data_IF_221870932785
#
_entry.id   IF_221870932785
#
_cell.length_a   1.000
_cell.length_b   1.000
_cell.length_c   1.000
_cell.angle_alpha   90.00
_cell.angle_beta   90.00
_cell.angle_gamma   90.00
#
_symmetry.space_group_name_H-M   'P 1'
#
loop_
_entity.id
_entity.type
_entity.pdbx_description
1 polymer ?
#
# COMPACT_ATOMS: atom_id res chain seq x y z
N UNK A 1 3.09 -6.75 13.46
CA UNK A 1 2.83 -7.12 11.54
C UNK A 1 2.61 -5.34 11.41
N UNK A 2 3.82 -5.38 10.64
CA UNK A 2 3.86 -3.72 9.77
C UNK A 2 3.66 -3.00 8.52
N UNK A 3 2.90 -1.99 8.36
CA UNK A 3 2.92 -1.75 7.15
C UNK A 3 3.80 -0.50 6.57
N UNK A 4 4.81 -0.94 5.91
CA UNK A 4 5.81 -0.25 5.34
C UNK A 4 5.52 0.25 4.34
N UNK A 5 6.39 1.77 4.38
CA UNK A 5 6.36 2.12 3.30
C UNK A 5 7.91 2.95 2.30
N UNK A 6 8.37 2.91 1.24
CA UNK A 6 9.42 3.22 0.57
C UNK A 6 9.01 4.62 1.16
N UNK A 7 10.51 5.46 1.67
CA UNK A 7 10.76 7.06 1.83
C UNK A 7 10.25 7.74 1.06
N UNK A 8 9.81 7.80 -0.29
CA UNK A 8 9.19 8.04 -1.34
C UNK A 8 7.87 8.70 -1.78
N UNK A 9 7.20 7.68 -0.72
CA UNK A 9 5.96 7.56 -0.29
C UNK A 9 5.23 8.19 1.00
N UNK A 10 6.17 8.65 1.85
CA UNK A 10 5.69 8.97 3.04
C UNK A 10 4.91 10.09 2.79
N UNK A 11 5.63 11.09 2.24
CA UNK A 11 5.25 12.29 2.72
C UNK A 11 3.52 12.63 1.88
N UNK A 12 4.01 12.01 0.37
CA UNK A 12 2.32 12.04 -0.19
C UNK A 12 1.52 11.50 0.89
N UNK A 13 1.39 9.94 1.36
CA UNK A 13 0.33 9.51 2.50
C UNK A 13 0.45 10.41 3.08
N UNK A 14 1.41 11.20 4.25
CA UNK A 14 0.71 12.11 5.07
C UNK A 14 -0.07 13.78 4.55
N UNK A 15 0.41 13.94 3.21
CA UNK A 15 -0.37 14.88 2.40
C UNK A 15 -1.80 14.66 1.76
N UNK A 16 -2.61 12.95 2.35
CA UNK A 16 -3.34 12.34 1.64
C UNK A 16 -3.30 12.21 0.31
N UNK A 17 -2.43 12.26 -0.51
CA UNK A 17 -2.33 12.12 -2.04
C UNK A 17 -2.21 11.15 -2.45
N UNK A 18 -1.32 9.90 -1.31
CA UNK A 18 -1.85 8.47 -2.00
C UNK A 18 -2.34 7.73 -0.27
N UNK A 19 -3.60 7.50 -1.07
CA UNK A 19 -4.80 7.07 -0.16
C UNK A 19 -4.66 5.04 -0.33
N UNK A 20 -3.76 4.46 -1.10
CA UNK A 20 -4.09 3.11 -1.38
C UNK A 20 -2.17 2.52 -1.55
N UNK A 21 -2.31 1.29 -1.52
CA UNK A 21 -1.30 0.48 -1.93
C UNK A 21 -1.23 -0.87 -2.43
N UNK A 22 -0.39 -1.25 -3.53
CA UNK A 22 -0.21 -2.91 -3.43
C UNK A 22 0.49 -3.49 -2.81
N UNK A 23 0.09 -5.26 -1.81
CA UNK A 23 1.32 -5.23 -1.06
C UNK A 23 1.08 -6.88 -1.78
N UNK A 24 2.48 -7.54 -1.77
CA UNK A 24 2.68 -9.31 -2.45
C UNK A 24 3.46 -9.68 -1.07
N UNK A 25 1.84 -10.82 -0.72
CA UNK A 25 2.60 -11.50 0.47
C UNK A 25 2.11 -12.73 0.52
N UNK A 26 2.42 -13.52 0.99
CA UNK A 26 1.99 -15.32 1.28
C UNK A 26 0.35 -15.13 2.20
N UNK A 27 0.19 -14.18 3.17
CA UNK A 27 -0.87 -14.21 3.94
C UNK A 27 -1.11 -12.42 3.76
N UNK A 28 -2.30 -12.29 4.41
CA UNK A 28 -2.73 -11.04 4.60
C UNK A 28 -1.93 -10.86 6.06
N UNK A 29 -1.60 -9.47 6.21
CA UNK A 29 -0.47 -9.09 7.60
C UNK A 29 -0.68 -7.95 8.33
N UNK A 30 -2.22 -7.46 7.59
CA UNK A 30 -2.96 -5.97 8.09
C UNK A 30 -4.07 -6.62 8.19
N UNK A 31 -5.27 -5.51 8.99
CA UNK A 31 -6.77 -6.04 9.56
C UNK A 31 -7.58 -4.48 9.14
N UNK A 32 -8.15 -4.27 8.61
CA UNK A 32 -9.22 -3.09 8.74
C UNK A 32 -9.23 -2.62 10.05
N UNK A 33 -9.37 -1.61 10.69
CA UNK A 33 -9.48 -0.89 11.58
C UNK A 33 -8.44 -0.64 12.35
N UNK A 34 -7.21 -1.46 11.85
CA UNK A 34 -6.00 -1.47 12.62
C UNK A 34 -4.85 -0.19 11.85
N UNK A 35 -3.91 0.63 13.23
CA UNK A 35 -3.34 1.73 12.72
C UNK A 35 -1.85 1.25 12.90
N UNK A 36 -1.34 1.93 12.24
CA UNK A 36 -0.06 1.45 11.96
C UNK A 36 1.10 2.58 11.45
N UNK A 37 2.27 2.78 12.75
CA UNK A 37 2.90 4.43 12.58
C UNK A 37 3.23 4.46 11.02
N UNK A 38 3.60 5.51 10.88
CA UNK A 38 3.83 6.54 9.71
C UNK A 38 4.56 7.74 10.06
N UNK A 39 6.04 8.20 10.42
CA UNK A 39 5.82 9.77 10.55
C UNK A 39 5.25 11.15 10.82
N UNK A 40 5.26 10.70 12.48
CA UNK A 40 4.26 12.18 12.89
C UNK A 40 3.12 11.64 13.51
N UNK A 41 2.75 10.49 12.84
CA UNK A 41 0.88 9.88 12.90
C UNK A 41 1.25 8.15 12.36
N UNK A 42 0.08 7.89 12.28
CA UNK A 42 -0.29 6.56 11.74
C UNK A 42 -1.46 6.78 10.72
N UNK A 43 -1.18 5.35 9.74
CA UNK A 43 -2.33 4.88 8.61
C UNK A 43 -3.06 4.48 9.21
N UNK A 44 -4.61 4.32 8.95
CA UNK A 44 -5.94 3.36 9.60
C UNK A 44 -5.98 2.76 8.72
N UNK A 45 -6.09 1.02 8.13
CA UNK A 45 -6.61 0.32 7.05
C UNK A 45 -7.76 0.73 7.11
N UNK A 46 -8.33 1.06 5.76
CA UNK A 46 -10.12 1.04 5.88
C UNK A 46 -10.61 0.38 5.10
N UNK A 47 -9.77 -0.56 3.96
CA UNK A 47 -10.63 -1.25 3.07
C UNK A 47 -9.21 -2.68 2.85
N UNK A 48 -9.49 -3.56 2.70
CA UNK A 48 -8.52 -4.61 1.86
C UNK A 48 -9.21 -5.52 0.89
N UNK A 49 -8.96 -5.39 -0.36
CA UNK A 49 -9.59 -6.26 -1.30
C UNK A 49 -8.10 -7.50 -1.84
N UNK A 50 -8.57 -9.00 -1.86
CA UNK A 50 -7.29 -9.76 -2.75
C UNK A 50 -7.97 -9.40 -4.07
N UNK A 51 -6.92 -9.15 -5.07
CA UNK A 51 -7.21 -9.07 -6.36
C UNK A 51 -6.18 -9.73 -7.06
N UNK A 52 -6.48 -10.57 -8.28
CA UNK A 52 -5.32 -10.98 -9.07
C UNK A 52 -4.60 -9.62 -9.69
N UNK A 53 -3.45 -10.80 -10.20
CA UNK A 53 -1.80 -9.71 -10.60
C UNK A 53 -2.32 -9.16 -11.69
N UNK A 54 -2.99 -9.45 -12.64
CA UNK A 54 -3.82 -8.80 -14.07
C UNK A 54 -4.76 -8.10 -13.57
N UNK A 55 -5.37 -7.69 -12.77
CA UNK A 55 -5.74 -6.82 -12.08
C UNK A 55 -5.01 -5.23 -11.74
N UNK A 56 -3.49 -5.79 -11.65
CA UNK A 56 -3.23 -4.26 -11.11
C UNK A 56 -2.78 -3.35 -12.80
N UNK A 57 -3.69 -2.61 -12.95
CA UNK A 57 -3.37 -1.37 -14.12
C UNK A 57 -2.55 -0.58 -13.55
N UNK A 58 -2.24 0.14 -14.76
CA UNK A 58 -1.33 1.75 -14.82
C UNK A 58 -2.12 2.61 -13.52
N UNK A 59 -3.77 2.20 -13.82
CA UNK A 59 -4.03 3.45 -13.13
C UNK A 59 -4.02 3.40 -11.63
N UNK A 60 -4.19 2.07 -10.82
CA UNK A 60 -3.57 1.60 -9.45
C UNK A 60 -2.11 1.78 -9.24
N UNK A 61 -1.42 1.81 -10.31
CA UNK A 61 -0.10 2.27 -10.02
C UNK A 61 0.28 3.83 -9.42
N UNK A 62 -0.34 4.91 -10.50
CA UNK A 62 -0.60 5.68 -10.62
C UNK A 62 -1.36 6.32 -8.95
N UNK A 63 -2.18 5.63 -8.88
CA UNK A 63 -3.05 5.98 -7.44
C UNK A 63 -2.50 5.90 -6.32
N UNK A 64 -1.48 4.43 -6.26
CA UNK A 64 -0.62 4.20 -5.52
C UNK A 64 0.93 4.91 -4.75
N UNK A 65 0.87 6.11 -6.07
CA UNK A 65 2.43 6.58 -6.06
C UNK A 65 3.48 5.98 -7.01
N UNK A 66 2.98 5.18 -8.01
CA UNK A 66 4.77 4.56 -8.69
C UNK A 66 3.96 5.50 -10.24
N UNK A 67 5.02 5.72 -10.96
CA UNK A 67 4.85 6.20 -12.11
C UNK A 67 4.23 5.02 -13.27
N UNK A 68 4.16 4.11 -13.29
CA UNK A 68 4.08 3.06 -13.75
C UNK A 68 3.56 1.58 -13.10
N UNK A 69 3.51 0.45 -13.89
CA UNK A 69 3.14 -0.57 -13.37
C UNK A 69 4.28 -1.38 -13.30
N UNK A 70 5.83 -1.04 -14.01
CA UNK A 70 6.88 -2.03 -13.28
C UNK A 70 7.47 -1.12 -12.36
N UNK A 71 7.28 0.16 -12.26
CA UNK A 71 7.46 0.81 -10.88
C UNK A 71 7.41 0.38 -10.18
N UNK A 72 5.75 0.02 -9.92
CA UNK A 72 5.03 -0.64 -8.95
C UNK A 72 5.43 -2.26 -8.86
N UNK A 73 5.63 -2.75 -9.43
CA UNK A 73 5.97 -4.12 -9.23
C UNK A 73 7.41 -4.52 -8.84
N UNK A 74 8.68 -3.60 -9.32
CA UNK A 74 9.57 -4.04 -8.45
C UNK A 74 9.89 -3.40 -7.28
N UNK A 75 8.47 -2.43 -7.08
CA UNK A 75 8.73 -2.16 -5.03
C UNK A 75 7.88 -3.08 -4.36
N UNK A 76 6.68 -3.83 -5.29
CA UNK A 76 5.63 -4.56 -4.34
C UNK A 76 6.13 -6.09 -4.09
N UNK A 77 6.84 -6.45 -5.36
CA UNK A 77 7.42 -7.67 -5.60
C UNK A 77 8.43 -8.19 -4.95
N UNK A 78 8.50 -8.08 -3.45
CA UNK A 78 9.92 -8.86 -2.41
C UNK A 78 10.14 -9.86 -1.98
N UNK A 79 10.51 -10.59 -2.39
CA UNK A 79 10.57 -12.13 -1.79
C UNK A 79 9.05 -13.49 -2.49
N UNK A 80 9.10 -14.41 -2.20
CA UNK A 80 8.56 -15.04 -2.81
C UNK A 80 6.62 -15.28 -2.50
N UNK A 81 6.18 -14.06 -2.40
CA UNK A 81 4.81 -13.35 -2.16
C UNK A 81 4.51 -13.69 -3.56
N UNK A 82 3.13 -14.54 -3.69
CA UNK A 82 2.26 -14.34 -4.87
C UNK A 82 0.74 -13.91 -4.89
N UNK A 83 0.15 -13.66 -3.60
CA UNK A 83 -1.35 -13.09 -3.36
C UNK A 83 -0.82 -11.68 -3.31
N UNK A 84 -1.81 -11.05 -3.95
CA UNK A 84 -1.89 -9.78 -4.46
C UNK A 84 -2.75 -8.82 -3.65
N UNK A 85 -2.91 -7.93 -2.93
CA UNK A 85 -3.66 -7.32 -2.19
C UNK A 85 -3.68 -5.64 -2.34
N UNK A 86 -4.40 -5.22 -2.35
CA UNK A 86 -5.17 -3.94 -2.23
C UNK A 86 -5.64 -3.47 -1.20
N UNK A 87 -4.72 -2.28 -0.44
CA UNK A 87 -5.41 -2.01 0.78
C UNK A 87 -5.30 -0.13 0.99
N UNK A 88 -6.33 0.00 0.98
CA UNK A 88 -7.01 1.38 1.52
C UNK A 88 -6.59 2.32 2.75
N UNK A 89 -6.72 3.48 2.68
CA UNK A 89 -5.90 3.76 4.27
C UNK A 89 -6.41 5.08 4.09
N UNK A 90 -6.06 5.81 5.52
CA UNK A 90 -6.01 7.26 5.94
C UNK A 90 -4.97 7.70 6.62
N UNK A 91 -4.09 8.78 6.12
CA UNK A 91 -3.41 9.18 7.23
C UNK A 91 -3.92 9.87 8.47
N UNK A 92 -3.80 9.67 9.84
CA UNK A 92 -4.00 10.53 11.07
C UNK A 92 -2.76 10.45 11.98
N UNK A 93 -2.78 12.39 11.71
CA UNK A 93 -1.70 12.69 13.28
C UNK A 93 -1.66 12.45 14.43
N UNK A 94 -2.90 11.90 14.88
CA UNK A 94 -2.99 11.70 16.16
C UNK A 94 -3.80 12.72 17.21
#
# INVERSE_FOLDING_TARGET
MSLSFTKRLREPIRRGEITCTVRIWHSLRVKIGARYPLEGGHVEVTRIQHVDRSDITEEIARRSGFADLADLMGVAQHGSGEQVFLIDFVYDEG
#
